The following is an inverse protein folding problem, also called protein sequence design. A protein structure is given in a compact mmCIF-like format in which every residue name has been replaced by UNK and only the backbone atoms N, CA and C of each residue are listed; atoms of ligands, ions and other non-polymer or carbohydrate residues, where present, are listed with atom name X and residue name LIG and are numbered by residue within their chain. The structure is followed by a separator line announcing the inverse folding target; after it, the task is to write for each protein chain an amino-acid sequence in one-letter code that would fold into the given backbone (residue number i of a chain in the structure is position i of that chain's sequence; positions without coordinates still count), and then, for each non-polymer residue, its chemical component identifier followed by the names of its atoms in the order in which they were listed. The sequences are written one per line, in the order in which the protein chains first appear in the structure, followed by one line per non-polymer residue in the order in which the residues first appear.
data_IF_862045696504
#
_entry.id   IF_862045696504
#
_cell.length_a   1.000
_cell.length_b   1.000
_cell.length_c   1.000
_cell.angle_alpha   90.00
_cell.angle_beta   90.00
_cell.angle_gamma   90.00
#
_symmetry.space_group_name_H-M   'P 1'
#
loop_
_entity.id
_entity.type
_entity.pdbx_description
1 polymer ?
#
# COMPACT_ATOMS: atom_id res chain seq x y z
N UNK A 1 -4.44 -58.02 44.99
CA UNK A 1 -5.84 -58.56 44.03
C UNK A 1 -4.98 -57.11 42.69
N UNK A 2 -4.84 -57.83 41.34
CA UNK A 2 -5.22 -57.43 40.10
C UNK A 2 -4.52 -55.38 40.10
N UNK A 3 -3.20 -55.87 39.35
CA UNK A 3 -3.73 -54.91 38.13
C UNK A 3 -4.53 -53.66 37.83
N UNK A 4 -4.26 -52.54 37.20
CA UNK A 4 -4.06 -52.24 36.02
C UNK A 4 -4.18 -50.24 35.87
N UNK A 5 -3.66 -49.60 34.67
CA UNK A 5 -3.69 -48.34 34.31
C UNK A 5 -4.90 -47.64 34.08
N UNK A 6 -5.26 -46.59 33.98
CA UNK A 6 -5.75 -45.88 32.96
C UNK A 6 -6.45 -44.09 33.78
N UNK A 7 -5.48 -43.52 32.52
CA UNK A 7 -6.06 -42.24 32.05
C UNK A 7 -6.87 -40.94 32.60
N UNK A 8 -6.34 -39.79 32.49
CA UNK A 8 -6.98 -38.31 32.43
C UNK A 8 -8.14 -38.38 31.63
N UNK A 9 -9.02 -37.19 31.71
CA UNK A 9 -9.26 -36.04 32.42
C UNK A 9 -10.75 -36.77 32.67
N UNK A 10 -11.28 -35.32 33.40
CA UNK A 10 -12.27 -34.14 33.25
C UNK A 10 -12.84 -33.48 34.13
N UNK A 11 -12.74 -32.08 33.85
CA UNK A 11 -14.46 -30.98 34.54
C UNK A 11 -13.83 -30.53 35.53
N UNK A 12 -13.78 -29.15 35.83
CA UNK A 12 -14.55 -27.94 35.96
C UNK A 12 -15.14 -28.05 37.15
N UNK A 13 -14.71 -27.33 38.58
CA UNK A 13 -14.92 -26.34 39.36
C UNK A 13 -14.38 -25.12 40.03
N UNK A 14 -14.12 -23.97 39.15
CA UNK A 14 -13.33 -22.57 40.04
C UNK A 14 -14.70 -21.93 40.29
N UNK A 15 -14.87 -21.66 41.44
CA UNK A 15 -16.26 -20.98 41.98
C UNK A 15 -16.07 -19.69 40.91
N UNK A 16 -17.21 -19.07 40.46
CA UNK A 16 -17.72 -17.18 40.32
C UNK A 16 -18.06 -17.33 41.94
N UNK A 17 -16.99 -15.87 41.96
CA UNK A 17 -17.20 -15.20 43.32
C UNK A 17 -18.39 -14.25 42.34
N UNK A 18 -19.63 -14.28 43.09
CA UNK A 18 -20.62 -13.48 42.80
C UNK A 18 -20.30 -11.78 43.02
N UNK A 19 -20.62 -11.11 42.23
CA UNK A 19 -20.73 -9.67 42.13
C UNK A 19 -22.16 -9.43 42.92
N UNK A 20 -22.44 -9.12 43.92
CA UNK A 20 -23.76 -8.48 44.20
C UNK A 20 -24.07 -6.99 44.08
N UNK A 21 -25.00 -7.18 42.80
CA UNK A 21 -25.22 -5.74 42.84
C UNK A 21 -27.15 -5.90 43.75
N UNK A 22 -27.24 -4.49 44.12
CA UNK A 22 -28.11 -4.03 45.07
C UNK A 22 -29.61 -4.38 44.34
N UNK A 23 -30.39 -4.94 43.54
CA UNK A 23 -31.60 -5.15 43.23
C UNK A 23 -32.43 -6.47 43.22
N UNK A 24 -33.67 -6.81 43.22
CA UNK A 24 -34.17 -7.95 43.65
C UNK A 24 -34.14 -9.47 42.52
N UNK A 25 -34.34 -9.92 43.49
CA UNK A 25 -34.34 -11.86 42.32
C UNK A 25 -35.39 -11.49 41.10
N UNK A 26 -34.31 -11.81 40.09
CA UNK A 26 -35.19 -11.74 38.74
C UNK A 26 -35.06 -13.85 38.61
N UNK A 27 -36.41 -13.99 38.70
CA UNK A 27 -36.64 -15.81 38.67
C UNK A 27 -36.02 -15.77 37.07
N UNK A 28 -35.14 -16.50 36.72
CA UNK A 28 -34.72 -16.89 35.28
C UNK A 28 -36.15 -18.55 34.89
N UNK A 29 -37.36 -17.96 34.63
CA UNK A 29 -38.17 -18.31 33.75
C UNK A 29 -38.93 -16.69 32.99
N UNK A 30 -38.65 -16.94 31.95
CA UNK A 30 -39.16 -15.37 30.93
C UNK A 30 -38.20 -14.96 30.43
N UNK A 31 -36.72 -15.57 29.70
CA UNK A 31 -36.57 -15.03 28.46
C UNK A 31 -36.36 -16.14 27.55
N UNK A 32 -37.34 -16.33 27.08
CA UNK A 32 -37.59 -17.37 25.70
C UNK A 32 -38.38 -16.30 24.78
N UNK A 33 -37.89 -15.34 24.15
CA UNK A 33 -38.97 -14.42 23.38
C UNK A 33 -38.35 -13.09 23.20
N UNK A 34 -36.93 -12.96 23.21
CA UNK A 34 -36.44 -11.76 22.74
C UNK A 34 -35.08 -12.12 22.00
N UNK A 35 -35.76 -12.72 20.68
CA UNK A 35 -34.77 -12.60 19.24
C UNK A 35 -34.32 -11.15 19.27
N UNK A 36 -33.35 -10.09 19.98
CA UNK A 36 -33.13 -9.21 19.40
C UNK A 36 -32.29 -9.43 17.83
N UNK A 37 -33.46 -9.00 16.98
CA UNK A 37 -33.32 -9.02 15.51
C UNK A 37 -32.23 -7.86 15.94
N UNK A 38 -31.10 -7.95 15.95
CA UNK A 38 -30.13 -7.15 15.55
C UNK A 38 -30.28 -6.88 13.82
N UNK A 39 -31.34 -6.06 13.40
CA UNK A 39 -30.92 -5.26 12.27
C UNK A 39 -29.70 -4.95 11.93
N UNK A 40 -29.39 -5.35 10.83
CA UNK A 40 -28.07 -5.43 10.34
C UNK A 40 -27.94 -3.54 10.03
N UNK A 41 -27.95 -2.66 10.49
CA UNK A 41 -27.78 -1.12 10.43
C UNK A 41 -27.10 -0.98 9.45
N UNK A 42 -27.77 -1.59 7.62
CA UNK A 42 -26.76 -1.02 6.39
C UNK A 42 -26.42 0.32 6.57
N UNK A 43 -25.08 0.57 7.12
CA UNK A 43 -24.37 1.58 7.05
C UNK A 43 -23.78 2.35 5.65
N UNK A 44 -24.51 2.60 4.70
CA UNK A 44 -24.67 2.75 3.20
C UNK A 44 -24.23 4.31 3.45
N UNK A 45 -22.73 4.62 3.07
CA UNK A 45 -22.70 5.72 3.44
C UNK A 45 -22.34 6.44 1.90
N UNK A 46 -23.75 7.68 1.72
CA UNK A 46 -23.80 8.55 0.70
C UNK A 46 -22.70 9.56 0.47
N UNK A 47 -21.61 9.01 -0.34
CA UNK A 47 -20.63 9.41 -0.74
C UNK A 47 -20.44 9.76 -2.22
N UNK A 48 -20.42 11.21 -2.43
CA UNK A 48 -20.45 11.51 -4.30
C UNK A 48 -18.70 12.16 -4.45
N UNK A 49 -18.09 11.60 -5.52
CA UNK A 49 -16.61 12.70 -5.85
C UNK A 49 -17.01 12.74 -7.61
N UNK A 50 -17.18 14.43 -7.40
CA UNK A 50 -17.47 14.84 -8.82
C UNK A 50 -15.76 14.74 -9.51
N UNK A 51 -15.20 14.64 -9.05
CA UNK A 51 -13.74 14.66 -9.95
C UNK A 51 -12.84 13.38 -9.39
N UNK A 52 -11.29 13.11 -10.08
CA UNK A 52 -10.77 12.47 -9.85
C UNK A 52 -10.23 13.17 -8.35
N UNK A 53 -9.51 11.53 -7.44
CA UNK A 53 -9.41 12.01 -6.78
C UNK A 53 -7.57 12.04 -6.17
N UNK A 54 -7.22 12.85 -6.12
CA UNK A 54 -5.46 13.03 -5.79
C UNK A 54 -4.91 12.46 -4.51
N UNK A 55 -4.37 11.25 -4.34
CA UNK A 55 -3.65 10.34 -3.89
C UNK A 55 -2.18 11.52 -3.40
N UNK A 56 -1.94 11.33 -4.00
CA UNK A 56 -0.02 12.48 -4.47
C UNK A 56 -0.22 13.85 -5.02
N UNK A 57 0.28 14.64 -5.15
CA UNK A 57 0.54 15.83 -5.61
C UNK A 57 1.64 16.50 -5.17
N UNK A 58 2.70 16.53 -6.10
CA UNK A 58 4.25 17.11 -6.13
C UNK A 58 4.51 18.03 -6.76
N UNK A 59 4.92 18.99 -6.15
CA UNK A 59 5.95 20.05 -7.32
C UNK A 59 6.89 19.56 -7.84
N UNK A 60 6.61 19.59 -9.42
CA UNK A 60 8.06 19.57 -10.61
C UNK A 60 9.13 20.58 -10.44
N UNK A 61 8.32 22.07 -9.79
CA UNK A 61 9.56 23.10 -10.86
C UNK A 61 10.82 22.77 -9.63
N UNK A 62 11.31 22.17 -9.15
CA UNK A 62 12.93 21.88 -7.94
C UNK A 62 12.94 20.78 -8.47
N UNK A 63 12.37 19.84 -9.47
CA UNK A 63 12.62 18.51 -9.57
C UNK A 63 13.03 18.31 -11.11
N UNK A 64 12.16 18.91 -11.74
CA UNK A 64 12.25 18.79 -13.24
C UNK A 64 12.33 20.33 -13.84
N UNK A 65 12.45 21.37 -13.41
CA UNK A 65 12.17 22.28 -13.86
C UNK A 65 10.45 22.99 -14.69
N UNK A 66 9.60 21.97 -14.36
CA UNK A 66 8.32 22.14 -15.08
C UNK A 66 7.59 23.02 -14.03
N UNK A 67 7.19 24.23 -14.30
CA UNK A 67 6.27 24.65 -13.55
C UNK A 67 5.01 24.35 -13.62
N UNK A 68 4.49 23.25 -12.44
CA UNK A 68 3.34 22.52 -12.18
C UNK A 68 3.79 21.22 -11.05
N UNK A 69 2.56 20.46 -11.10
CA UNK A 69 2.32 19.21 -10.54
C UNK A 69 2.38 17.83 -10.83
N UNK A 70 3.29 16.88 -10.71
CA UNK A 70 2.86 15.38 -10.95
C UNK A 70 1.67 15.00 -10.01
N UNK A 71 0.75 14.67 -10.36
CA UNK A 71 -0.32 14.06 -9.36
C UNK A 71 -0.43 12.77 -9.83
N UNK A 72 -0.94 11.96 -8.61
CA UNK A 72 -1.31 10.20 -8.60
C UNK A 72 -2.53 10.66 -8.29
N UNK A 73 -3.33 9.94 -9.37
CA UNK A 73 -5.64 9.63 -9.03
C UNK A 73 -6.28 8.59 -8.97
N UNK A 74 -6.67 8.69 -8.04
CA UNK A 74 -7.64 7.61 -8.23
C UNK A 74 -8.97 8.14 -9.63
N UNK A 75 -9.32 7.71 -10.35
CA UNK A 75 -10.50 8.08 -11.29
C UNK A 75 -11.51 7.04 -11.46
N UNK A 76 -11.61 5.82 -10.86
CA UNK A 76 -12.31 4.65 -10.62
C UNK A 76 -12.12 3.97 -9.69
N UNK A 77 -13.18 3.58 -8.70
CA UNK A 77 -12.62 2.83 -7.45
C UNK A 77 -13.75 2.79 -6.59
N UNK A 78 -12.80 1.89 -5.26
CA UNK A 78 -13.30 2.04 -4.04
C UNK A 78 -13.03 2.81 -3.01
N UNK A 79 -13.58 3.65 -1.89
CA UNK A 79 -12.92 4.30 -0.58
C UNK A 79 -13.67 3.52 0.53
N UNK A 80 -12.83 2.81 1.00
CA UNK A 80 -13.15 2.11 2.10
C UNK A 80 -12.77 2.55 4.05
N UNK A 81 -12.92 2.78 5.03
CA UNK A 81 -12.53 3.03 6.24
C UNK A 81 -12.82 1.58 7.09
N UNK A 82 -11.61 0.70 7.40
CA UNK A 82 -11.81 0.44 8.18
C UNK A 82 -10.67 -0.30 9.47
N UNK A 83 -11.14 0.59 10.39
CA UNK A 83 -10.34 0.42 11.49
C UNK A 83 -10.25 -0.34 12.39
N UNK A 84 -11.06 -1.86 12.00
CA UNK A 84 -11.09 -2.92 13.08
C UNK A 84 -10.53 -4.14 12.62
N UNK A 85 -9.94 -3.80 11.10
CA UNK A 85 -8.89 -4.67 10.60
C UNK A 85 -7.53 -4.49 11.46
N UNK A 86 -7.12 -5.74 11.94
CA UNK A 86 -5.80 -5.64 12.72
C UNK A 86 -4.49 -6.06 12.00
N UNK A 87 -4.49 -5.69 10.46
CA UNK A 87 -3.56 -5.88 8.85
C UNK A 87 -2.87 -4.69 8.64
N UNK A 88 -1.70 -4.77 8.13
CA UNK A 88 -0.69 -3.45 7.69
C UNK A 88 -2.17 -2.92 6.59
N UNK A 89 -3.09 -3.16 6.12
CA UNK A 89 -3.99 -2.87 5.46
C UNK A 89 -5.22 -2.33 5.92
N UNK A 90 -5.36 -2.10 7.19
CA UNK A 90 -6.28 -1.18 8.08
C UNK A 90 -6.50 0.58 8.26
N UNK A 91 -7.43 0.92 8.09
CA UNK A 91 -7.90 2.24 8.27
C UNK A 91 -7.98 2.39 6.91
N UNK A 92 -7.49 3.91 6.28
CA UNK A 92 -8.13 3.93 5.04
C UNK A 92 -7.70 3.00 3.91
N UNK A 93 -8.26 2.90 2.80
CA UNK A 93 -8.12 2.03 1.70
C UNK A 93 -8.88 2.91 -0.02
N UNK A 94 -8.11 2.93 -0.90
CA UNK A 94 -8.20 3.36 -1.99
C UNK A 94 -7.64 2.14 -2.68
N UNK A 95 -8.77 1.89 -3.92
CA UNK A 95 -8.59 0.67 -4.79
C UNK A 95 -8.96 0.97 -6.26
N UNK A 96 -8.50 0.44 -6.98
CA UNK A 96 -8.94 0.86 -8.48
C UNK A 96 -8.34 1.45 -9.78
N UNK A 97 -8.75 2.14 -10.66
CA UNK A 97 -8.27 2.66 -11.47
C UNK A 97 -7.53 3.50 -11.35
N UNK A 98 -6.24 3.74 -11.30
CA UNK A 98 -5.11 5.11 -11.00
C UNK A 98 -4.44 5.76 -12.12
N UNK A 99 -4.33 6.44 -12.08
CA UNK A 99 -3.58 7.14 -13.17
C UNK A 99 -2.54 8.68 -12.60
N UNK A 100 -1.63 8.38 -13.54
CA UNK A 100 -0.69 9.60 -13.26
C UNK A 100 -1.02 10.89 -14.26
N UNK A 101 -0.81 12.09 -13.90
CA UNK A 101 -1.28 13.31 -13.96
C UNK A 101 -0.08 14.52 -13.91
N UNK A 102 0.06 15.54 -15.16
CA UNK A 102 0.93 16.31 -14.96
C UNK A 102 -0.18 17.77 -15.32
N UNK A 103 -0.06 18.60 -14.58
CA UNK A 103 -0.58 20.04 -14.68
C UNK A 103 -0.11 20.85 -14.57
N UNK A 104 -0.26 21.72 -15.45
CA UNK A 104 0.49 23.40 -15.01
C UNK A 104 0.28 23.91 -13.64
N UNK A 105 0.88 25.47 -12.73
CA UNK A 105 0.74 25.92 -12.10
C UNK A 105 -1.14 26.35 -12.24
N UNK A 106 -1.39 26.90 -12.95
CA UNK A 106 -2.41 26.93 -13.92
C UNK A 106 -3.72 26.36 -13.68
N UNK A 107 -3.33 24.61 -13.27
CA UNK A 107 -4.14 23.49 -13.27
C UNK A 107 -4.73 23.01 -14.32
N UNK A 108 -3.47 23.54 -15.65
CA UNK A 108 -3.88 22.98 -16.91
C UNK A 108 -3.54 21.72 -17.15
N UNK A 109 -4.45 20.52 -17.32
CA UNK A 109 -3.72 19.31 -17.67
C UNK A 109 -2.61 19.38 -18.80
N UNK A 110 -1.27 18.91 -18.93
CA UNK A 110 -0.73 18.88 -19.74
C UNK A 110 -0.20 17.48 -20.23
N UNK A 111 -0.63 16.52 -19.58
CA UNK A 111 0.00 15.13 -19.36
C UNK A 111 -0.77 14.18 -18.80
N UNK A 112 -1.66 13.03 -19.47
CA UNK A 112 -1.72 11.58 -18.44
C UNK A 112 -0.87 10.41 -19.41
N UNK A 113 -1.02 9.86 -17.89
CA UNK A 113 -0.50 8.65 -17.56
C UNK A 113 -1.15 7.15 -17.01
N UNK A 114 -1.83 6.32 -17.91
CA UNK A 114 -2.79 5.15 -17.18
C UNK A 114 -1.65 4.30 -16.67
N UNK A 115 -1.86 4.38 -15.29
CA UNK A 115 -0.57 3.93 -13.88
C UNK A 115 -1.10 2.20 -14.25
N UNK A 116 -2.74 2.29 -13.81
CA UNK A 116 -3.13 0.72 -13.58
C UNK A 116 -3.18 0.08 -14.52
N UNK A 117 -2.91 0.50 -15.97
CA UNK A 117 -2.25 -0.66 -17.12
C UNK A 117 -0.89 -1.11 -17.16
N UNK A 118 -0.22 -0.92 -16.30
CA UNK A 118 1.30 -0.93 -16.12
C UNK A 118 1.21 -2.31 -15.04
N UNK A 119 -0.11 -2.59 -14.51
CA UNK A 119 -0.10 -3.45 -12.99
C UNK A 119 -1.16 -4.51 -13.52
N UNK A 120 -0.65 -5.86 -13.53
CA UNK A 120 -1.32 -6.71 -13.58
C UNK A 120 -2.54 -6.76 -12.08
N UNK A 121 -2.34 -6.36 -10.91
CA UNK A 121 -3.37 -6.56 -10.24
C UNK A 121 -4.29 -4.78 -9.82
N UNK A 122 -4.85 -5.01 -9.38
CA UNK A 122 -5.42 -3.89 -9.14
C UNK A 122 -4.77 -3.27 -7.73
N UNK A 123 -4.80 -1.97 -8.15
CA UNK A 123 -3.83 -0.75 -7.23
C UNK A 123 -4.03 -0.50 -6.20
N UNK A 124 -3.99 -0.55 -4.79
CA UNK A 124 -4.01 -0.53 -3.58
C UNK A 124 -3.28 0.84 -3.07
N UNK A 125 -4.11 1.22 -2.36
CA UNK A 125 -3.09 2.87 -1.32
C UNK A 125 -3.74 3.22 -0.07
N UNK A 126 -3.06 3.27 1.15
CA UNK A 126 -3.76 2.98 2.23
C UNK A 126 -3.37 4.35 2.94
N UNK A 127 -2.68 5.18 2.30
CA UNK A 127 -2.47 6.94 2.55
C UNK A 127 -2.08 8.11 1.53
N UNK A 128 -2.07 8.88 2.11
CA UNK A 128 -1.77 9.99 1.23
C UNK A 128 -0.18 10.06 1.37
N UNK A 129 0.04 10.13 0.26
CA UNK A 129 2.50 9.99 0.10
C UNK A 129 2.62 11.27 -0.85
N UNK A 130 4.06 11.61 -0.75
CA UNK A 130 4.92 11.88 -1.42
C UNK A 130 5.65 11.12 -2.18
N UNK A 131 5.77 11.52 -3.66
CA UNK A 131 6.80 10.69 -4.70
C UNK A 131 7.73 11.22 -4.41
N UNK A 132 8.93 10.08 -4.47
CA UNK A 132 10.33 10.73 -4.09
C UNK A 132 11.12 10.26 -5.56
N UNK A 133 11.74 11.77 -5.96
CA UNK A 133 12.39 11.64 -6.94
C UNK A 133 13.92 11.81 -7.24
N UNK A 134 14.68 11.26 -8.38
CA UNK A 134 16.20 10.88 -8.60
C UNK A 134 16.39 11.25 -9.84
N UNK A 135 17.85 10.97 -10.22
CA UNK A 135 18.31 10.90 -12.08
C UNK A 135 18.71 9.43 -11.90
N UNK A 136 17.95 8.60 -12.20
CA UNK A 136 18.38 6.76 -11.91
C UNK A 136 18.92 6.59 -13.53
N UNK A 137 18.54 7.01 -14.31
CA UNK A 137 19.18 6.63 -15.73
C UNK A 137 20.26 7.60 -16.21
N UNK A 138 20.58 8.70 -15.33
CA UNK A 138 21.70 9.77 -16.03
C UNK A 138 21.34 10.62 -17.16
N UNK A 139 19.66 10.41 -17.39
CA UNK A 139 19.60 11.37 -18.69
C UNK A 139 18.71 13.31 -18.76
N UNK A 140 19.33 13.29 -17.07
CA UNK A 140 19.06 14.61 -16.32
C UNK A 140 17.19 14.87 -16.14
N UNK A 141 16.38 14.24 -16.03
CA UNK A 141 15.14 13.99 -16.19
C UNK A 141 14.65 13.07 -14.94
N UNK A 142 13.92 13.81 -13.72
CA UNK A 142 13.45 12.89 -12.77
C UNK A 142 12.67 11.80 -12.95
N UNK A 143 13.40 10.63 -12.43
CA UNK A 143 13.09 9.53 -12.40
C UNK A 143 12.23 9.02 -10.85
N UNK A 144 11.25 8.39 -10.61
CA UNK A 144 10.36 8.02 -9.28
C UNK A 144 9.97 6.99 -9.17
N UNK A 145 9.60 6.16 -8.29
CA UNK A 145 9.28 4.88 -7.78
C UNK A 145 7.51 5.04 -7.49
N UNK A 146 6.64 4.11 -7.72
CA UNK A 146 5.50 3.83 -7.80
C UNK A 146 5.55 2.39 -6.57
N UNK A 147 5.42 2.07 -5.97
CA UNK A 147 5.33 1.39 -4.77
C UNK A 147 4.02 0.49 -5.04
N UNK A 148 3.94 -1.18 -4.65
CA UNK A 148 2.39 -1.96 -4.30
C UNK A 148 2.87 -2.46 -3.14
N UNK A 149 2.26 -2.98 -2.31
CA UNK A 149 2.58 -3.84 -1.39
C UNK A 149 2.46 -5.37 -1.34
N UNK A 150 3.97 -5.89 -1.26
CA UNK A 150 4.28 -7.02 -1.63
C UNK A 150 4.53 -8.57 -0.50
N UNK A 151 4.87 -7.93 0.46
CA UNK A 151 4.66 -9.14 2.11
C UNK A 151 5.57 -7.97 3.06
N UNK A 152 4.89 -8.40 4.35
CA UNK A 152 5.95 -7.94 5.49
C UNK A 152 7.37 -7.80 5.40
N UNK A 153 7.92 -8.32 4.55
CA UNK A 153 9.37 -8.10 3.82
C UNK A 153 9.73 -6.96 3.32
N UNK A 154 8.83 -6.25 1.93
CA UNK A 154 8.98 -5.07 1.77
C UNK A 154 7.80 -5.24 0.48
N UNK A 155 8.22 -4.02 -0.71
CA UNK A 155 7.07 -3.87 -1.68
C UNK A 155 7.69 -3.65 -3.18
N UNK A 156 7.27 -4.10 -3.62
CA UNK A 156 7.01 -3.72 -5.24
C UNK A 156 7.18 -2.63 -5.88
N UNK A 157 8.02 -2.41 -6.54
CA UNK A 157 8.29 -0.97 -7.16
C UNK A 157 8.35 -1.03 -8.43
N UNK A 158 7.76 -0.01 -9.45
CA UNK A 158 8.29 0.17 -10.73
C UNK A 158 8.87 1.74 -11.25
N UNK A 159 9.26 1.76 -11.73
CA UNK A 159 10.36 2.97 -11.81
C UNK A 159 9.50 3.88 -13.13
N UNK A 160 9.73 4.98 -12.99
CA UNK A 160 8.91 6.03 -13.95
C UNK A 160 9.89 7.24 -14.00
N UNK A 161 9.98 7.44 -15.66
CA UNK A 161 10.67 9.31 -15.48
C UNK A 161 9.54 10.40 -16.59
N UNK A 162 9.93 11.71 -16.02
CA UNK A 162 9.31 12.52 -16.81
C UNK A 162 10.58 13.23 -17.73
N UNK A 163 10.22 13.40 -18.54
CA UNK A 163 10.41 13.95 -19.61
C UNK A 163 10.47 15.68 -19.82
N UNK A 164 10.79 16.42 -20.27
CA UNK A 164 10.89 17.84 -20.57
C UNK A 164 9.76 18.36 -21.00
N UNK A 165 9.17 17.33 -22.22
CA UNK A 165 7.79 17.58 -23.07
C UNK A 165 6.76 17.25 -21.94
N UNK A 166 6.81 16.86 -21.03
CA UNK A 166 6.11 16.62 -19.83
C UNK A 166 5.38 15.26 -19.85
N UNK A 167 5.89 13.86 -20.94
CA UNK A 167 5.70 13.10 -20.89
C UNK A 167 6.26 12.29 -19.85
N UNK A 168 5.48 11.10 -19.58
CA UNK A 168 5.48 10.25 -18.56
C UNK A 168 6.30 8.92 -19.16
N UNK A 169 6.70 7.98 -19.12
CA UNK A 169 7.28 6.50 -19.49
C UNK A 169 8.22 5.49 -18.33
N UNK A 170 7.69 4.41 -18.36
CA UNK A 170 8.09 3.64 -17.10
C UNK A 170 9.64 3.32 -17.86
N UNK A 171 10.50 2.57 -17.05
CA UNK A 171 11.45 2.75 -17.12
C UNK A 171 11.59 0.97 -16.39
N UNK A 172 12.15 0.29 -17.46
CA UNK A 172 11.89 -1.32 -17.62
C UNK A 172 13.17 -1.95 -16.92
N UNK A 173 13.00 -2.68 -16.08
CA UNK A 173 13.95 -3.86 -15.27
C UNK A 173 14.59 -4.72 -16.45
N UNK A 174 15.56 -5.13 -16.82
CA UNK A 174 15.88 -6.15 -17.33
C UNK A 174 15.09 -7.80 -16.76
N UNK A 175 14.31 -8.54 -17.11
CA UNK A 175 13.75 -10.03 -16.58
C UNK A 175 12.98 -10.26 -15.35
N UNK A 176 12.68 -8.67 -15.05
CA UNK A 176 11.71 -8.35 -13.50
C UNK A 176 10.86 -7.12 -14.33
N UNK A 177 9.41 -7.18 -14.17
CA UNK A 177 8.87 -6.02 -14.33
C UNK A 177 8.93 -5.25 -13.04
N UNK A 178 9.07 -5.40 -11.92
CA UNK A 178 9.19 -4.64 -10.99
C UNK A 178 10.20 -4.91 -9.70
N UNK A 179 10.67 -4.10 -9.02
CA UNK A 179 11.41 -3.94 -8.18
C UNK A 179 11.27 -4.68 -6.67
N UNK A 180 11.44 -6.18 -5.82
CA UNK A 180 11.12 -6.17 -4.48
C UNK A 180 12.13 -5.57 -3.54
N UNK A 181 12.26 -4.15 -3.19
CA UNK A 181 12.37 -3.47 -2.10
C UNK A 181 12.01 -3.50 -0.39
N UNK A 182 12.70 -3.87 0.61
CA UNK A 182 12.43 -3.95 2.23
C UNK A 182 12.87 -2.26 2.56
N UNK A 183 11.71 -1.54 2.39
CA UNK A 183 11.96 -0.25 3.04
C UNK A 183 10.62 0.22 3.82
N UNK A 184 10.44 0.94 4.77
CA UNK A 184 9.45 1.47 5.25
C UNK A 184 8.27 2.05 4.04
N UNK A 185 8.88 2.65 3.40
CA UNK A 185 8.23 3.84 2.11
C UNK A 185 7.48 3.06 1.40
N UNK A 186 6.09 3.24 1.49
CA UNK A 186 5.29 2.30 1.27
C UNK A 186 5.28 1.73 -0.47
N UNK A 187 4.83 3.26 -0.69
CA UNK A 187 4.17 3.64 -2.11
C UNK A 187 5.13 4.55 -2.55
N UNK A 188 6.15 4.87 -2.49
CA UNK A 188 6.98 5.80 -3.01
C UNK A 188 9.17 5.56 -2.30
N UNK A 189 9.75 4.90 -2.94
CA UNK A 189 10.84 5.52 -2.26
C UNK A 189 12.20 5.84 -3.16
N UNK A 190 12.73 6.56 -2.50
CA UNK A 190 13.86 7.51 -3.12
C UNK A 190 15.38 6.13 -3.09
N UNK A 191 15.97 5.99 -4.37
CA UNK A 191 16.61 4.71 -4.68
C UNK A 191 17.84 5.70 -4.67
N UNK A 192 19.21 4.99 -4.17
CA UNK A 192 20.30 5.49 -3.53
C UNK A 192 21.08 5.40 -5.03
N UNK A 193 21.36 6.49 -5.90
CA UNK A 193 22.15 6.56 -6.98
C UNK A 193 23.22 6.58 -6.89
N UNK A 194 23.78 5.62 -8.00
CA UNK A 194 24.79 5.56 -8.34
C UNK A 194 25.81 6.12 -10.22
N UNK A 195 27.18 6.20 -10.44
CA UNK A 195 27.10 6.84 -11.26
C UNK A 195 26.68 6.11 -12.83
N UNK A 196 26.29 5.42 -12.78
CA UNK A 196 25.47 4.57 -14.20
C UNK A 196 24.09 4.00 -14.06
N UNK A 197 23.57 4.43 -12.84
CA UNK A 197 22.27 3.47 -12.47
C UNK A 197 21.93 4.05 -10.98
N UNK A 198 21.42 2.99 -9.93
CA UNK A 198 21.02 2.89 -8.57
C UNK A 198 21.45 1.39 -7.93
N UNK A 199 20.87 1.44 -6.85
CA UNK A 199 21.42 0.64 -5.82
C UNK A 199 20.06 0.33 -5.05
N UNK A 200 18.96 -0.74 -5.24
CA UNK A 200 18.17 -1.49 -4.13
C UNK A 200 18.33 -2.53 -3.09
N UNK A 201 17.77 -2.52 -1.85
CA UNK A 201 18.29 -3.51 -1.01
C UNK A 201 16.73 -4.08 -1.06
N UNK A 202 16.89 -5.35 -0.32
CA UNK A 202 15.73 -6.34 0.61
C UNK A 202 16.54 -7.09 1.27
N UNK A 203 15.40 -7.14 2.52
CA UNK A 203 16.36 -8.00 3.38
C UNK A 203 16.40 -9.62 3.00
N UNK A 204 17.15 -10.48 3.36
CA UNK A 204 17.14 -11.64 3.50
C UNK A 204 16.99 -12.55 4.57
N UNK A 205 15.58 -13.09 4.96
CA UNK A 205 15.50 -13.79 5.75
C UNK A 205 15.95 -15.65 6.12
N UNK A 206 16.51 -15.96 4.65
CA UNK A 206 17.45 -17.15 4.87
C UNK A 206 18.95 -16.77 5.19
N UNK A 207 19.48 -15.71 5.13
CA UNK A 207 20.77 -15.16 5.82
C UNK A 207 20.99 -13.93 6.61
N UNK A 208 19.86 -13.46 6.93
CA UNK A 208 19.50 -12.65 8.16
C UNK A 208 20.11 -11.33 8.12
N UNK A 209 20.30 -10.88 6.66
CA UNK A 209 21.00 -9.50 5.49
C UNK A 209 20.42 -8.98 4.94
N UNK A 210 20.63 -7.82 4.85
CA UNK A 210 20.18 -6.82 3.27
C UNK A 210 20.89 -6.93 2.73
N UNK A 211 20.48 -8.30 1.04
CA UNK A 211 21.26 -8.00 0.29
C UNK A 211 21.20 -7.07 -0.74
N UNK A 212 22.04 -6.39 -1.05
CA UNK A 212 22.03 -5.23 -1.69
C UNK A 212 22.29 -5.26 -3.24
N UNK A 213 21.34 -5.03 -4.53
CA UNK A 213 21.80 -5.14 -5.84
C UNK A 213 21.73 -3.74 -6.05
N UNK A 214 22.66 -4.02 -7.18
CA UNK A 214 23.28 -2.41 -7.81
C UNK A 214 22.81 -2.99 -9.59
N UNK A 215 21.83 -1.96 -10.28
CA UNK A 215 21.24 -1.56 -11.48
C UNK A 215 22.12 -0.48 -12.32
N UNK A 216 22.50 -0.68 -13.48
CA UNK A 216 22.85 -0.29 -14.53
C UNK A 216 21.66 0.07 -15.66
N UNK A 217 21.80 1.58 -16.01
CA UNK A 217 21.45 1.47 -17.19
C UNK A 217 21.72 1.06 -18.31
N UNK A 218 21.09 0.89 -19.31
CA UNK A 218 22.54 -0.04 -20.87
C UNK A 218 22.01 1.09 -22.05
N UNK A 219 21.02 2.46 -21.83
CA UNK A 219 20.41 2.77 -22.65
C UNK A 219 19.11 2.37 -23.08
N UNK A 220 18.59 1.43 -22.49
CA UNK A 220 17.10 1.50 -22.81
C UNK A 220 16.15 0.40 -21.85
N UNK A 221 17.04 -0.17 -20.83
CA UNK A 221 17.03 -1.08 -19.46
C UNK A 221 17.63 -1.04 -18.64
N UNK A 222 17.29 -0.85 -17.29
CA UNK A 222 18.01 -1.58 -15.83
C UNK A 222 18.37 -2.47 -16.33
N UNK A 223 19.72 -2.95 -16.05
CA UNK A 223 20.46 -4.00 -16.20
C UNK A 223 21.06 -4.70 -14.46
N UNK A 224 20.58 -5.60 -14.13
CA UNK A 224 21.09 -5.66 -12.64
C UNK A 224 22.45 -6.54 -12.79
N UNK A 225 23.77 -5.78 -12.03
CA UNK A 225 24.94 -5.94 -12.38
C UNK A 225 25.31 -6.68 -10.96
N UNK A 226 26.45 -7.37 -10.78
CA UNK A 226 26.83 -8.04 -9.71
C UNK A 226 28.29 -7.82 -8.61
#
# INVERSE_FOLDING_TARGET
MRRLLLIVPVLLMILLTGITNDFGYINARWISGAQAEAGAVSLQADITIDSPFTLSRNPLLQVAGIPGYLNLELIRGTYLEDWNALSATGGRSWSGDFRLSITGEDGVLLHTFPLSDQYNEELQFNDLFQIEFGDYNGDGNPDFTIGQYGSSNGNFYRLFAISKDCSIQELAVERTPELFISSTDRYSVKLTETAEGFTASHYDNSTGRLAVHTYRWDGAVFQRVQ
#
